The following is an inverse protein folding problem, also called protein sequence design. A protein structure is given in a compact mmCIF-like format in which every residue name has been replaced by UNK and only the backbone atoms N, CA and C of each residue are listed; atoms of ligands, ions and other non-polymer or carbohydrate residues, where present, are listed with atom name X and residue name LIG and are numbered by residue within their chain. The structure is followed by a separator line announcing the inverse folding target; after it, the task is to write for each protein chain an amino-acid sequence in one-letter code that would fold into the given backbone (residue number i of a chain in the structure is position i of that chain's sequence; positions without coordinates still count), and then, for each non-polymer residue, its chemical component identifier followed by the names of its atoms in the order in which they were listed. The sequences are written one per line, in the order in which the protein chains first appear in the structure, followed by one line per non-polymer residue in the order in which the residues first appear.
data_IF_569385962126
#
_entry.id   IF_569385962126
#
_cell.length_a   1.000
_cell.length_b   1.000
_cell.length_c   1.000
_cell.angle_alpha   90.00
_cell.angle_beta   90.00
_cell.angle_gamma   90.00
#
_symmetry.space_group_name_H-M   'P 1'
#
loop_
_entity.id
_entity.type
_entity.pdbx_description
1 polymer ?
#
# COMPACT_ATOMS: atom_id res chain seq x y z
N UNK A 1 3.34 13.31 12.33
CA UNK A 1 1.97 13.15 12.82
C UNK A 1 1.86 12.13 13.95
N UNK A 2 0.96 12.56 14.96
CA UNK A 2 0.99 11.81 16.35
C UNK A 2 -0.67 11.22 15.72
N UNK A 3 -0.23 9.59 16.11
CA UNK A 3 -1.84 8.99 16.76
C UNK A 3 -1.76 8.34 17.61
N UNK A 4 -3.36 8.71 18.13
CA UNK A 4 -3.24 7.87 19.88
C UNK A 4 -4.78 8.06 20.19
N UNK A 5 -4.89 7.33 21.08
CA UNK A 5 -6.93 7.30 21.64
C UNK A 5 -6.98 8.98 22.30
N UNK A 6 -7.95 8.81 21.11
CA UNK A 6 -8.24 10.45 21.93
C UNK A 6 -7.50 11.82 21.59
N UNK A 7 -6.65 11.41 20.72
CA UNK A 7 -5.75 12.71 20.22
C UNK A 7 -6.40 13.78 19.22
N UNK A 8 -6.96 13.11 18.47
CA UNK A 8 -7.67 13.84 17.45
C UNK A 8 -9.50 14.86 17.68
N UNK A 9 -9.73 14.39 19.09
CA UNK A 9 -11.07 14.95 19.34
C UNK A 9 -10.88 16.59 19.46
N UNK A 10 -10.14 17.41 20.35
CA UNK A 10 -10.02 18.13 20.82
C UNK A 10 -9.81 19.58 19.76
N UNK A 11 -10.43 20.78 19.46
CA UNK A 11 -10.42 21.66 18.75
C UNK A 11 -8.69 21.88 18.13
N UNK A 12 -8.62 21.44 16.95
CA UNK A 12 -6.91 22.30 16.94
C UNK A 12 -6.97 23.15 16.28
N UNK A 13 -5.69 24.55 16.77
CA UNK A 13 -4.94 23.27 17.71
C UNK A 13 -4.67 23.32 18.91
N UNK A 14 -4.09 22.33 19.72
CA UNK A 14 -4.09 22.70 21.18
C UNK A 14 -2.52 21.83 21.57
N UNK A 15 -2.32 21.78 22.63
CA UNK A 15 -1.40 21.68 23.53
C UNK A 15 -1.32 19.92 23.91
N UNK A 16 -0.97 19.32 23.85
CA UNK A 16 -0.93 17.66 24.14
C UNK A 16 0.31 17.35 25.54
N UNK A 17 -0.25 17.74 26.42
CA UNK A 17 0.18 17.01 27.35
C UNK A 17 0.53 15.97 28.06
N UNK A 18 -0.28 14.75 28.38
CA UNK A 18 -0.48 13.71 28.34
C UNK A 18 0.19 13.04 27.05
N UNK A 19 1.35 12.85 26.84
CA UNK A 19 1.48 11.86 25.65
C UNK A 19 2.20 10.55 26.13
N UNK A 20 1.59 10.17 27.15
CA UNK A 20 0.75 8.40 27.54
C UNK A 20 -0.25 8.27 26.22
N UNK A 21 -0.77 8.95 26.00
CA UNK A 21 -2.51 8.27 24.27
C UNK A 21 -1.65 8.60 23.71
N UNK A 22 0.08 8.78 23.16
CA UNK A 22 0.62 8.61 21.82
C UNK A 22 0.60 6.97 21.98
N UNK A 23 -0.13 6.57 20.71
CA UNK A 23 0.21 5.38 20.40
C UNK A 23 1.70 4.80 19.16
N UNK A 24 1.13 6.06 18.46
CA UNK A 24 2.50 5.85 17.07
C UNK A 24 2.97 7.43 17.22
N UNK A 25 3.87 7.73 16.57
CA UNK A 25 4.49 8.33 15.77
C UNK A 25 4.97 8.71 14.48
N UNK A 26 4.65 9.47 13.53
CA UNK A 26 5.23 8.96 12.24
C UNK A 26 6.05 10.63 12.11
N UNK A 27 7.16 10.30 11.31
CA UNK A 27 8.05 11.60 11.05
C UNK A 27 8.06 11.58 9.54
N UNK A 28 8.94 12.87 9.15
CA UNK A 28 9.17 12.87 7.85
C UNK A 28 7.63 12.87 6.60
N UNK A 29 6.68 13.24 6.76
CA UNK A 29 5.26 12.59 6.64
C UNK A 29 5.35 14.07 5.84
N UNK A 30 4.68 14.15 4.55
CA UNK A 30 4.99 14.92 3.55
C UNK A 30 3.17 15.85 3.84
N UNK A 31 3.37 16.86 3.96
CA UNK A 31 2.07 17.74 4.26
C UNK A 31 1.17 17.46 3.52
N UNK A 32 1.29 17.44 1.69
CA UNK A 32 0.21 16.92 0.82
C UNK A 32 -0.57 15.59 1.31
N UNK A 33 0.09 14.65 1.89
CA UNK A 33 -1.19 13.82 2.70
C UNK A 33 -1.90 14.03 3.55
N UNK A 34 -1.75 15.29 4.73
CA UNK A 34 -2.49 15.29 5.95
C UNK A 34 -4.12 15.59 6.02
N UNK A 35 -4.31 16.08 4.84
CA UNK A 35 -6.12 15.78 4.13
C UNK A 35 -6.42 14.42 4.19
N UNK A 36 -5.53 13.30 3.46
CA UNK A 36 -5.95 12.46 3.55
C UNK A 36 -5.99 11.52 4.62
N UNK A 37 -4.80 11.75 5.68
CA UNK A 37 -4.73 11.11 6.52
C UNK A 37 -6.22 11.45 7.70
N UNK A 38 -6.17 12.54 7.72
CA UNK A 38 -7.77 12.83 8.13
C UNK A 38 -9.12 11.90 8.18
N UNK A 39 -8.90 11.28 6.93
CA UNK A 39 -10.11 11.23 6.69
C UNK A 39 -9.47 9.50 6.71
N UNK A 40 -8.30 8.87 6.89
CA UNK A 40 -8.38 7.40 7.32
C UNK A 40 -8.80 6.46 9.21
N UNK A 41 -8.79 5.69 8.69
CA UNK A 41 -9.56 4.90 9.69
C UNK A 41 -7.91 4.37 10.59
N UNK A 42 -7.99 5.03 11.63
CA UNK A 42 -6.86 4.71 13.13
C UNK A 42 -6.28 3.59 13.40
N UNK A 43 -7.22 2.21 13.16
CA UNK A 43 -6.73 0.77 13.30
C UNK A 43 -6.28 0.58 12.07
N UNK A 44 -6.62 0.67 10.68
CA UNK A 44 -6.17 0.55 9.22
C UNK A 44 -4.75 1.17 9.20
N UNK A 45 -4.75 2.33 9.43
CA UNK A 45 -3.38 2.95 9.30
C UNK A 45 -2.24 2.42 10.30
N UNK A 46 -2.91 1.87 12.17
CA UNK A 46 -1.66 1.27 12.71
C UNK A 46 -1.33 -0.07 12.21
N UNK A 47 -2.10 -1.00 11.53
CA UNK A 47 -1.52 -2.32 10.81
C UNK A 47 -0.67 -1.87 9.59
N UNK A 48 -0.89 -1.04 8.61
CA UNK A 48 -0.44 -0.75 8.08
C UNK A 48 1.02 0.01 7.92
N UNK A 49 1.06 0.57 9.16
CA UNK A 49 2.00 1.17 9.90
C UNK A 49 3.24 -0.13 10.36
N UNK A 50 2.47 -1.28 11.38
CA UNK A 50 3.03 -2.41 11.48
C UNK A 50 3.85 -3.12 9.94
N UNK A 51 2.89 -3.26 9.19
CA UNK A 51 3.27 -3.57 7.52
C UNK A 51 4.50 -3.16 6.85
N UNK A 52 4.50 -1.65 6.99
CA UNK A 52 5.42 -1.44 6.77
C UNK A 52 7.21 -0.88 7.05
N UNK A 53 6.33 -1.15 8.72
CA UNK A 53 8.27 -1.48 9.35
C UNK A 53 8.71 -2.80 9.36
N UNK A 54 8.03 -3.96 8.84
CA UNK A 54 7.97 -5.49 8.61
C UNK A 54 8.91 -5.48 7.13
N UNK A 55 8.07 -4.58 6.37
CA UNK A 55 8.46 -4.30 4.94
C UNK A 55 10.24 -4.14 4.77
N UNK A 56 10.37 -2.82 5.51
CA UNK A 56 11.86 -2.59 5.96
C UNK A 56 12.77 -3.18 6.29
N UNK A 57 12.70 -4.18 7.03
CA UNK A 57 12.81 -5.61 7.76
C UNK A 57 13.54 -6.60 6.20
N UNK A 58 12.52 -6.74 5.85
CA UNK A 58 11.80 -7.97 4.99
C UNK A 58 12.75 -8.27 3.51
N UNK A 59 12.90 -5.93 3.31
CA UNK A 59 12.90 -5.93 2.24
C UNK A 59 14.68 -5.47 2.38
N UNK A 60 15.02 -5.10 3.32
CA UNK A 60 16.68 -4.59 3.49
C UNK A 60 16.77 -3.22 3.00
N UNK A 61 15.43 -2.44 3.30
CA UNK A 61 15.19 -1.04 2.51
C UNK A 61 14.79 0.12 3.05
N UNK A 62 15.49 1.06 2.84
CA UNK A 62 14.61 1.91 3.57
C UNK A 62 13.17 2.86 2.50
N UNK A 63 11.70 2.82 3.33
CA UNK A 63 10.80 2.70 2.60
C UNK A 63 10.28 4.36 2.50
N UNK A 64 9.81 5.06 1.80
CA UNK A 64 9.46 6.34 1.84
C UNK A 64 8.23 6.10 3.05
N UNK A 65 8.32 7.38 4.08
CA UNK A 65 7.87 7.11 5.36
C UNK A 65 6.27 7.48 4.91
N UNK A 66 5.71 7.98 4.08
CA UNK A 66 4.43 8.15 3.33
C UNK A 66 3.26 6.62 3.49
N UNK A 67 4.61 5.62 3.02
CA UNK A 67 3.52 4.25 2.90
C UNK A 67 2.79 3.66 3.77
N UNK A 68 2.77 4.11 5.11
CA UNK A 68 1.54 3.40 6.07
C UNK A 68 0.03 4.06 6.00
N UNK A 69 0.01 5.27 4.99
CA UNK A 69 -0.72 6.27 4.73
C UNK A 69 -1.43 5.64 3.44
N UNK A 70 -0.63 5.94 2.44
CA UNK A 70 -0.89 5.42 1.07
C UNK A 70 -1.34 4.21 1.05
N UNK A 71 -0.76 3.18 1.92
CA UNK A 71 -1.33 1.78 2.04
C UNK A 71 -2.81 1.37 2.77
N UNK A 72 -2.95 2.69 3.79
CA UNK A 72 -3.74 2.51 4.14
C UNK A 72 -4.91 3.11 3.62
N UNK A 73 -4.78 4.33 3.09
CA UNK A 73 -6.47 4.52 1.79
C UNK A 73 -6.73 3.93 0.72
N UNK A 74 -5.52 2.82 0.17
CA UNK A 74 -5.54 2.14 -0.93
C UNK A 74 -6.84 0.69 -0.35
N UNK A 75 -6.13 0.51 0.93
CA UNK A 75 -7.18 -0.61 1.52
C UNK A 75 -8.17 -0.51 2.38
N UNK A 76 -8.30 0.78 2.85
CA UNK A 76 -9.92 1.29 2.99
C UNK A 76 -10.42 1.46 1.93
N UNK A 77 -10.27 1.88 0.48
CA UNK A 77 -10.95 1.84 -0.73
C UNK A 77 -11.43 0.86 -1.09
N UNK A 78 -10.21 -0.47 -1.10
CA UNK A 78 -10.45 -2.11 -1.14
C UNK A 78 -11.64 -2.56 -0.48
N UNK A 79 -12.02 -2.17 0.82
CA UNK A 79 -13.22 -2.56 1.48
C UNK A 79 -14.19 -2.15 1.07
N UNK A 80 -14.41 -0.81 0.66
CA UNK A 80 -15.78 -0.11 0.32
C UNK A 80 -16.03 -0.89 -1.21
N UNK A 81 -15.14 -0.78 -1.62
CA UNK A 81 -15.55 -1.79 -3.29
C UNK A 81 -15.78 -3.18 -3.11
N UNK A 82 -15.02 -3.93 -2.12
CA UNK A 82 -15.49 -5.47 -2.32
C UNK A 82 -16.96 -4.95 -1.46
N UNK A 83 -17.15 -4.33 -0.40
CA UNK A 83 -18.69 -4.02 -0.41
C UNK A 83 -19.75 -4.19 -1.15
N UNK A 84 -18.93 -3.42 -2.25
CA UNK A 84 -20.11 -3.49 -3.56
C UNK A 84 -20.33 -4.23 -4.60
N UNK A 85 -19.49 -5.61 -4.41
CA UNK A 85 -19.11 -6.72 -5.10
C UNK A 85 -18.47 -6.12 -6.09
N UNK A 86 -17.28 -5.38 -5.77
CA UNK A 86 -16.47 -5.00 -7.11
C UNK A 86 -15.51 -5.70 -6.94
N UNK A 87 -14.85 -6.60 -7.43
CA UNK A 87 -13.42 -7.08 -7.05
C UNK A 87 -12.83 -6.38 -9.11
N UNK A 88 -11.42 -6.33 -8.50
CA UNK A 88 -10.47 -6.00 -9.39
C UNK A 88 -9.44 -7.45 -9.64
N UNK A 89 -9.65 -7.26 -11.02
CA UNK A 89 -8.02 -8.11 -11.78
C UNK A 89 -7.76 -7.27 -12.33
N UNK A 90 -5.75 -7.47 -11.50
CA UNK A 90 -5.06 -6.82 -12.40
C UNK A 90 -3.95 -7.99 -13.02
N UNK A 91 -4.18 -7.38 -14.59
CA UNK A 91 -3.71 -7.72 -15.85
C UNK A 91 -2.18 -8.25 -15.26
N UNK A 92 -1.52 -7.83 -14.70
CA UNK A 92 -0.08 -7.43 -14.77
C UNK A 92 0.72 -8.31 -13.17
N UNK A 93 -0.11 -9.27 -12.92
CA UNK A 93 -0.10 -9.90 -11.71
C UNK A 93 1.07 -11.07 -12.09
N UNK A 94 1.51 -11.53 -12.73
CA UNK A 94 2.32 -12.10 -13.57
C UNK A 94 3.39 -11.47 -13.25
N UNK A 95 3.70 -10.29 -14.42
CA UNK A 95 4.77 -9.38 -14.07
C UNK A 95 5.31 -8.79 -12.92
N UNK A 96 4.50 -8.59 -11.85
CA UNK A 96 4.68 -7.84 -10.42
C UNK A 96 5.63 -9.42 -10.00
N UNK A 97 5.17 -10.40 -9.99
CA UNK A 97 5.23 -11.92 -9.16
C UNK A 97 6.67 -12.11 -10.04
N UNK A 98 6.98 -11.75 -11.18
CA UNK A 98 7.98 -12.05 -11.54
C UNK A 98 9.25 -11.45 -11.62
N UNK A 99 9.38 -10.38 -11.33
CA UNK A 99 9.76 -8.65 -12.07
C UNK A 99 10.45 -8.46 -10.09
N UNK A 100 9.68 -8.53 -9.41
CA UNK A 100 9.91 -8.29 -7.45
C UNK A 100 9.07 -9.37 -6.84
N UNK A 101 9.69 -10.30 -6.81
CA UNK A 101 9.73 -11.77 -6.07
C UNK A 101 9.34 -11.33 -4.82
N UNK A 102 10.08 -10.62 -4.39
CA UNK A 102 10.79 -9.89 -2.89
C UNK A 102 9.30 -9.22 -2.37
N UNK A 103 9.30 -7.95 -3.18
CA UNK A 103 7.65 -7.55 -2.52
C UNK A 103 6.52 -8.21 -2.75
N UNK A 104 6.28 -8.98 -3.86
CA UNK A 104 4.96 -9.79 -4.01
C UNK A 104 5.13 -10.79 -2.99
N UNK A 105 6.11 -11.38 -2.24
CA UNK A 105 6.05 -12.42 -1.03
C UNK A 105 5.91 -11.44 0.17
N UNK A 106 6.82 -10.04 0.43
CA UNK A 106 6.34 -9.29 1.39
C UNK A 106 4.61 -9.11 1.18
N UNK A 107 4.31 -8.67 -0.03
CA UNK A 107 3.04 -8.30 -0.05
C UNK A 107 1.56 -9.43 0.12
N UNK A 108 1.99 -10.98 0.14
CA UNK A 108 1.40 -11.72 0.46
C UNK A 108 1.26 -11.88 2.35
N UNK A 109 2.10 -11.81 2.76
CA UNK A 109 2.08 -11.61 4.14
C UNK A 109 1.47 -10.31 4.95
N UNK A 110 1.43 -9.25 4.03
CA UNK A 110 0.83 -7.93 4.34
C UNK A 110 -0.92 -7.85 4.09
N UNK A 111 -1.14 -8.78 3.27
CA UNK A 111 -1.94 -9.03 3.13
C UNK A 111 -2.88 -9.73 4.07
N UNK A 112 -2.32 -11.08 4.71
CA UNK A 112 -2.90 -12.10 5.93
C UNK A 112 -3.02 -11.12 6.69
N UNK A 113 -1.46 -10.56 7.46
CA UNK A 113 -1.86 -9.66 8.50
C UNK A 113 -2.86 -8.73 8.60
N UNK A 114 -3.63 -7.93 7.39
CA UNK A 114 -4.26 -7.09 7.47
C UNK A 114 -5.84 -7.88 7.68
N UNK A 115 -6.28 -8.98 6.95
CA UNK A 115 -7.52 -9.99 7.29
C UNK A 115 -7.34 -10.49 8.85
N UNK A 116 -6.07 -10.72 9.41
CA UNK A 116 -6.08 -11.27 10.64
C UNK A 116 -6.35 -10.38 11.71
N UNK A 117 -5.77 -8.90 11.68
CA UNK A 117 -6.03 -7.86 12.51
C UNK A 117 -6.92 -7.20 12.30
N UNK A 118 -7.32 -6.98 11.54
CA UNK A 118 -9.05 -5.91 11.05
C UNK A 118 -9.92 -6.99 11.18
N UNK A 119 -10.10 -8.57 10.75
CA UNK A 119 -10.82 -8.74 10.19
C UNK A 119 -12.00 -8.81 8.85
N UNK A 120 -10.65 -8.16 7.78
CA UNK A 120 -11.49 -8.05 6.93
C UNK A 120 -11.08 -9.14 5.89
N UNK A 121 -12.00 -9.61 4.85
CA UNK A 121 -11.89 -10.55 4.33
C UNK A 121 -11.34 -10.11 2.32
N UNK A 122 -10.14 -9.31 2.52
CA UNK A 122 -9.59 -9.08 1.17
C UNK A 122 -9.05 -9.92 0.38
N UNK A 123 -9.56 -9.98 -0.95
CA UNK A 123 -8.96 -11.20 -1.60
C UNK A 123 -7.79 -11.01 -1.73
N UNK A 124 -7.17 -12.52 -2.59
CA UNK A 124 -6.03 -12.68 -2.55
C UNK A 124 -5.38 -11.48 -4.03
N UNK A 125 -6.25 -11.33 -4.76
CA UNK A 125 -5.81 -10.41 -5.92
C UNK A 125 -5.23 -8.86 -5.30
N UNK A 126 -5.60 -8.47 -3.96
CA UNK A 126 -5.16 -7.64 -3.23
C UNK A 126 -3.72 -7.44 -3.02
N UNK A 127 -3.17 -8.47 -3.10
CA UNK A 127 -1.55 -8.32 -2.50
C UNK A 127 -0.70 -8.02 -4.09
N UNK A 128 -1.14 -8.16 -5.11
CA UNK A 128 -0.41 -7.34 -6.06
C UNK A 128 -0.44 -5.58 -6.22
N UNK A 129 -1.80 -5.15 -5.93
CA UNK A 129 -1.76 -3.58 -5.55
C UNK A 129 -0.77 -3.40 -4.12
N UNK A 130 -0.99 -4.57 -3.45
CA UNK A 130 -0.12 -3.93 -1.86
C UNK A 130 1.65 -4.23 -2.50
N UNK A 131 1.79 -4.77 -2.76
CA UNK A 131 3.30 -5.18 -3.93
C UNK A 131 3.54 -3.97 -4.87
N UNK A 132 2.81 -3.44 -5.63
CA UNK A 132 3.37 -2.11 -6.37
C UNK A 132 3.21 -1.06 -4.99
N UNK A 133 2.76 -0.96 -3.79
CA UNK A 133 2.88 0.14 -3.02
C UNK A 133 4.17 0.13 -2.53
N UNK A 134 4.87 -1.30 -1.98
CA UNK A 134 6.13 -1.60 -1.77
C UNK A 134 7.15 -0.89 -2.59
N UNK A 135 6.75 -1.71 -3.81
CA UNK A 135 8.01 -0.59 -5.46
C UNK A 135 8.04 0.41 -5.66
N UNK A 136 6.83 1.32 -5.25
CA UNK A 136 6.79 2.71 -5.18
C UNK A 136 7.07 3.11 -4.12
N UNK A 137 7.44 2.33 -2.90
CA UNK A 137 7.97 3.11 -1.72
C UNK A 137 9.54 3.29 -2.05
N UNK A 138 10.36 1.87 -2.04
CA UNK A 138 11.13 1.56 -2.58
C UNK A 138 12.24 2.99 -3.41
N UNK A 139 11.45 3.43 -4.74
CA UNK A 139 11.81 4.66 -5.39
C UNK A 139 11.92 5.88 -4.70
N UNK A 140 13.10 6.55 -5.17
CA UNK A 140 13.70 7.91 -4.65
C UNK A 140 12.13 8.59 -4.57
N UNK A 141 11.77 8.68 -6.21
CA UNK A 141 10.24 9.50 -6.53
C UNK A 141 9.23 9.40 -5.43
N UNK A 142 8.52 8.21 -5.00
CA UNK A 142 7.65 7.81 -4.65
C UNK A 142 6.42 7.41 -5.56
N UNK A 143 6.92 7.72 -6.82
CA UNK A 143 5.62 8.23 -7.98
C UNK A 143 5.18 6.95 -8.47
N UNK A 144 3.98 6.67 -8.31
CA UNK A 144 2.72 5.64 -8.35
C UNK A 144 2.29 5.62 -9.80
N UNK A 145 2.56 6.70 -10.33
CA UNK A 145 2.03 7.63 -11.98
C UNK A 145 2.89 6.29 -12.65
N UNK A 146 4.38 6.86 -12.37
CA UNK A 146 5.46 6.04 -13.42
C UNK A 146 5.58 4.67 -13.41
N UNK A 147 5.57 4.58 -11.91
CA UNK A 147 5.25 2.88 -12.15
C UNK A 147 4.48 2.27 -12.98
N UNK A 148 3.22 2.61 -12.63
CA UNK A 148 1.68 2.56 -13.44
C UNK A 148 1.74 2.56 -15.13
N UNK A 149 2.85 2.97 -15.93
CA UNK A 149 3.05 3.75 -16.84
C UNK A 149 4.10 2.32 -17.49
N UNK A 150 4.83 2.27 -16.56
CA UNK A 150 5.96 1.62 -17.00
C UNK A 150 5.49 -0.10 -17.02
N UNK A 151 4.65 -0.04 -16.05
CA UNK A 151 3.68 -1.21 -16.76
C UNK A 151 3.10 -1.64 -17.40
N UNK A 152 2.13 -0.62 -17.94
CA UNK A 152 1.11 -0.26 -18.89
C UNK A 152 2.42 -0.25 -20.14
N UNK A 153 3.55 0.04 -20.73
CA UNK A 153 4.54 -0.02 -21.59
C UNK A 153 4.96 -1.53 -21.51
N UNK A 154 4.98 -2.52 -20.70
CA UNK A 154 5.73 -3.77 -20.30
C UNK A 154 4.41 -4.74 -20.80
N UNK A 155 3.17 -4.63 -20.53
CA UNK A 155 2.16 -5.34 -21.00
C UNK A 155 1.76 -4.56 -22.55
N UNK A 156 1.78 -3.48 -22.96
CA UNK A 156 1.87 -3.29 -24.51
C UNK A 156 2.73 -3.81 -25.43
N UNK A 157 3.59 -4.04 -24.89
CA UNK A 157 5.14 -4.60 -25.47
C UNK A 157 4.75 -5.78 -25.81
N UNK A 158 4.56 -6.84 -24.82
CA UNK A 158 4.45 -8.37 -24.97
C UNK A 158 3.27 -8.43 -25.97
N UNK A 159 2.10 -7.45 -25.92
CA UNK A 159 0.94 -7.27 -26.68
C UNK A 159 1.34 -7.63 -27.76
N UNK A 160 1.93 -6.79 -28.31
CA UNK A 160 3.16 -6.32 -29.59
C UNK A 160 3.76 -7.81 -30.11
N UNK A 161 4.58 -8.19 -29.47
CA UNK A 161 5.34 -9.17 -29.52
C UNK A 161 4.57 -10.65 -29.78
N UNK A 162 3.51 -10.64 -28.74
CA UNK A 162 2.75 -11.82 -29.12
C UNK A 162 1.97 -11.93 -30.57
N UNK A 163 1.48 -10.51 -30.68
CA UNK A 163 0.79 -10.56 -32.03
C UNK A 163 1.41 -10.80 -33.61
N UNK A 164 2.71 -10.21 -33.29
CA UNK A 164 3.87 -10.24 -34.62
C UNK A 164 4.14 -11.27 -34.72
N UNK A 165 4.81 -12.15 -33.31
CA UNK A 165 5.39 -13.06 -33.88
C UNK A 165 4.59 -14.62 -33.88
N UNK A 166 3.18 -14.46 -33.76
CA UNK A 166 2.17 -15.47 -33.61
C UNK A 166 2.92 -16.47 -32.78
N UNK A 167 3.00 -16.05 -30.85
CA UNK A 167 3.69 -17.00 -29.69
C UNK A 167 2.77 -16.46 -28.79
N UNK A 168 2.37 -17.22 -27.98
CA UNK A 168 1.91 -16.93 -26.14
C UNK A 168 3.33 -17.06 -25.61
N UNK A 169 3.42 -15.65 -24.99
CA UNK A 169 4.70 -15.52 -24.02
C UNK A 169 4.09 -16.47 -22.72
N UNK A 170 4.97 -17.33 -22.09
CA UNK A 170 4.51 -18.04 -20.99
C UNK A 170 4.12 -16.66 -19.75
N UNK A 171 2.85 -16.91 -19.38
CA UNK A 171 2.65 -15.67 -17.90
C UNK A 171 2.38 -16.85 -16.80
#
# INVERSE_FOLDING_TARGET
VVMGKGIGFPQMPYKLDDLSKIERTFYDVDPKYLGMIAELSQPIVMVCADIADQAGIELDCSLNPNLPFTLADHIQFAAERLKKGVDLTTPIAYDIRHLYPREAAMADMALKMLNEQTGMNLPASEAISIAMHFINAEAESGDMHSLMLSMQVIAKVNEIVESSLHIQLDK
#
